data_IF_817410700090
#
_entry.id   IF_817410700090
#
_cell.length_a   1.000
_cell.length_b   1.000
_cell.length_c   1.000
_cell.angle_alpha   90.00
_cell.angle_beta   90.00
_cell.angle_gamma   90.00
#
_symmetry.space_group_name_H-M   'P 1'
#
loop_
_entity.id
_entity.type
_entity.pdbx_description
1 polymer ?
#
# COMPACT_ATOMS: atom_id res chain seq x y z
N UNK A 1 26.66 71.77 29.35
CA UNK A 1 26.99 71.20 28.09
C UNK A 1 27.51 69.35 28.41
N UNK A 2 25.94 68.82 29.28
CA UNK A 2 25.39 67.39 29.07
C UNK A 2 25.29 66.82 28.14
N UNK A 3 26.43 65.73 27.90
CA UNK A 3 26.36 65.00 27.05
C UNK A 3 25.49 63.55 27.50
N UNK A 4 24.28 62.99 26.94
CA UNK A 4 23.43 62.23 27.25
C UNK A 4 24.10 61.10 26.08
N UNK A 5 24.63 60.02 26.71
CA UNK A 5 24.56 58.84 26.16
C UNK A 5 23.55 57.91 25.98
N UNK A 6 23.24 57.71 25.13
CA UNK A 6 21.95 56.70 24.82
C UNK A 6 22.31 55.33 25.00
N UNK A 7 22.69 54.37 25.92
CA UNK A 7 22.56 52.75 25.25
C UNK A 7 21.25 52.33 24.87
N UNK A 8 21.89 51.77 23.37
CA UNK A 8 21.07 50.91 22.92
C UNK A 8 21.07 49.26 22.85
N UNK A 9 20.56 49.36 24.18
CA UNK A 9 20.40 47.61 24.34
C UNK A 9 20.13 47.00 23.18
N UNK A 10 20.79 46.54 22.31
CA UNK A 10 20.12 45.49 21.48
C UNK A 10 19.94 43.98 22.02
N UNK A 11 18.31 43.90 22.64
CA UNK A 11 18.03 42.01 22.77
C UNK A 11 18.03 41.43 21.54
N UNK A 12 19.25 40.51 21.56
CA UNK A 12 19.48 39.74 21.17
C UNK A 12 18.46 38.51 21.25
N UNK A 13 17.08 37.99 21.11
CA UNK A 13 16.46 36.50 21.18
C UNK A 13 16.98 36.01 20.68
N UNK A 14 18.28 35.14 21.22
CA UNK A 14 18.82 33.96 20.73
C UNK A 14 17.66 33.19 20.71
N UNK A 15 16.64 33.14 19.88
CA UNK A 15 15.52 32.02 19.55
C UNK A 15 16.43 30.41 19.41
N UNK A 16 16.71 29.96 21.18
CA UNK A 16 17.45 28.18 21.06
C UNK A 16 16.18 27.83 20.50
N UNK A 17 16.12 27.54 19.37
CA UNK A 17 15.68 26.32 18.91
C UNK A 17 15.98 25.11 19.57
N UNK A 18 15.20 24.86 20.90
CA UNK A 18 15.75 23.45 21.28
C UNK A 18 15.55 22.56 20.16
N UNK A 19 16.59 22.08 19.65
CA UNK A 19 16.63 20.85 18.56
C UNK A 19 15.78 19.83 19.69
N UNK A 20 14.80 19.26 19.79
CA UNK A 20 14.85 18.36 20.86
C UNK A 20 15.47 16.83 20.21
N UNK A 21 16.76 16.68 20.69
CA UNK A 21 17.23 15.69 20.25
C UNK A 21 16.23 13.83 19.89
N UNK A 22 16.10 13.63 18.29
CA UNK A 22 15.18 12.60 18.12
C UNK A 22 15.46 11.67 19.81
N UNK A 23 14.09 11.61 19.94
CA UNK A 23 13.91 10.21 21.05
C UNK A 23 14.65 9.06 20.38
N UNK A 24 15.77 8.25 20.71
CA UNK A 24 15.96 6.99 20.10
C UNK A 24 14.99 5.80 20.00
N UNK A 25 14.14 5.55 19.22
CA UNK A 25 13.14 4.95 18.97
C UNK A 25 13.56 3.38 19.08
N UNK A 26 13.40 2.82 19.98
CA UNK A 26 13.99 0.54 19.56
C UNK A 26 12.46 -0.23 19.11
N UNK A 27 13.07 -1.32 18.43
CA UNK A 27 11.86 -1.81 18.16
C UNK A 27 11.65 -2.56 19.16
N UNK A 28 10.13 -2.40 19.18
CA UNK A 28 9.46 -3.53 19.68
C UNK A 28 8.34 -4.15 19.49
N UNK A 29 8.16 -5.96 19.61
CA UNK A 29 7.14 -6.07 18.81
C UNK A 29 6.03 -5.63 19.51
N UNK A 30 5.54 -5.06 20.56
CA UNK A 30 4.23 -4.66 21.23
C UNK A 30 3.73 -3.14 20.67
N UNK A 31 4.66 -2.49 19.59
CA UNK A 31 4.25 -1.56 19.29
C UNK A 31 3.44 -1.41 17.60
N UNK A 32 2.11 -1.63 18.00
CA UNK A 32 0.97 -1.84 17.31
C UNK A 32 0.12 -0.45 16.88
N UNK A 33 0.23 -0.81 15.58
CA UNK A 33 -0.90 0.25 14.93
C UNK A 33 -2.60 0.40 15.07
N UNK A 34 -2.83 -1.16 15.98
CA UNK A 34 -3.99 -1.50 16.19
C UNK A 34 -4.33 -1.45 17.35
N UNK A 35 -5.25 -1.26 17.87
CA UNK A 35 -5.67 -2.46 19.30
C UNK A 35 -6.06 -3.52 19.41
N UNK A 36 -5.90 -4.50 20.70
CA UNK A 36 -6.35 -5.49 20.72
C UNK A 36 -7.61 -5.92 20.20
N UNK A 37 -8.50 -5.08 20.40
CA UNK A 37 -9.97 -5.25 20.43
C UNK A 37 -9.87 -5.01 18.62
N UNK A 38 -9.44 -4.12 18.03
CA UNK A 38 -9.43 -3.94 16.69
C UNK A 38 -8.73 -5.47 15.67
N UNK A 39 -7.96 -5.89 16.41
CA UNK A 39 -7.65 -7.35 15.68
C UNK A 39 -8.30 -8.26 16.24
N UNK A 40 -8.85 -8.35 17.31
CA UNK A 40 -9.80 -9.10 17.87
C UNK A 40 -10.88 -9.58 16.52
N UNK A 41 -11.89 -8.16 16.48
CA UNK A 41 -12.66 -7.70 16.05
C UNK A 41 -12.44 -8.55 14.11
N UNK A 42 -11.65 -8.29 13.71
CA UNK A 42 -11.13 -8.59 11.99
C UNK A 42 -11.12 -10.21 11.88
N UNK A 43 -10.14 -10.73 13.12
CA UNK A 43 -10.29 -12.26 13.44
C UNK A 43 -11.79 -13.14 13.42
N UNK A 44 -12.56 -12.55 14.10
CA UNK A 44 -13.70 -12.86 14.42
C UNK A 44 -14.58 -12.41 13.48
N UNK A 45 -14.74 -11.15 12.87
CA UNK A 45 -15.01 -11.53 11.43
C UNK A 45 -14.97 -12.74 10.07
N UNK A 46 -14.09 -12.78 10.27
CA UNK A 46 -13.46 -13.71 8.92
C UNK A 46 -13.84 -15.13 9.69
N UNK A 47 -13.54 -15.27 11.33
CA UNK A 47 -13.85 -17.14 11.29
C UNK A 47 -15.75 -17.01 11.39
N UNK A 48 -16.90 -15.70 11.81
CA UNK A 48 -17.94 -15.28 11.47
C UNK A 48 -18.88 -16.11 10.08
N UNK A 49 -17.80 -15.24 9.17
CA UNK A 49 -17.85 -15.38 7.88
C UNK A 49 -17.81 -16.62 7.26
N UNK A 50 -16.75 -17.48 7.87
CA UNK A 50 -16.56 -18.78 7.38
C UNK A 50 -17.70 -19.88 8.03
N UNK A 51 -17.56 -19.76 9.01
CA UNK A 51 -18.88 -20.53 9.69
C UNK A 51 -20.02 -20.08 8.99
N UNK A 52 -20.71 -18.80 8.87
CA UNK A 52 -21.78 -18.34 8.32
C UNK A 52 -21.92 -19.60 6.87
N UNK A 53 -20.70 -20.07 6.46
CA UNK A 53 -20.88 -20.69 5.04
C UNK A 53 -20.89 -21.90 5.10
N UNK A 54 -20.63 -22.39 6.54
CA UNK A 54 -20.91 -24.12 6.54
C UNK A 54 -19.40 -24.11 6.76
N UNK A 55 -18.73 -23.49 6.62
CA UNK A 55 -16.77 -23.83 6.96
C UNK A 55 -16.34 -24.60 8.28
N UNK A 56 -15.49 -24.98 8.64
CA UNK A 56 -14.82 -26.18 9.54
C UNK A 56 -13.07 -26.29 9.48
N UNK A 57 -12.93 -26.86 10.62
CA UNK A 57 -11.30 -26.68 10.73
C UNK A 57 -10.72 -25.77 11.06
N UNK A 58 -9.75 -25.69 10.38
CA UNK A 58 -8.11 -24.76 10.51
C UNK A 58 -8.03 -23.71 9.63
N UNK A 59 -8.26 -22.12 9.61
CA UNK A 59 -7.56 -21.61 9.32
C UNK A 59 -6.37 -21.20 9.35
N UNK A 60 -5.51 -21.14 8.05
CA UNK A 60 -3.79 -21.01 8.42
C UNK A 60 -3.53 -20.19 7.57
N UNK A 61 -2.80 -18.98 8.09
CA UNK A 61 -2.00 -17.80 7.84
C UNK A 61 -0.49 -17.92 7.52
N UNK A 62 0.04 -17.79 7.31
CA UNK A 62 1.57 -17.57 6.99
C UNK A 62 2.19 -16.36 7.17
N UNK A 63 3.21 -16.41 7.57
CA UNK A 63 3.84 -14.78 7.48
C UNK A 63 5.36 -14.82 6.75
N UNK A 64 5.94 -13.94 6.38
CA UNK A 64 6.95 -14.02 5.05
C UNK A 64 7.98 -14.22 5.86
N UNK A 65 8.99 -14.59 5.10
CA UNK A 65 10.44 -15.67 5.68
C UNK A 65 11.56 -14.60 6.86
N UNK A 66 11.39 -13.41 6.36
CA UNK A 66 12.09 -12.41 7.02
C UNK A 66 13.51 -11.89 6.54
N UNK A 67 13.87 -12.48 5.52
CA UNK A 67 15.57 -12.88 5.30
C UNK A 67 15.62 -12.39 3.35
N UNK A 68 15.47 -10.97 3.32
CA UNK A 68 16.32 -10.86 2.39
C UNK A 68 17.44 -9.64 2.33
N UNK A 69 18.43 -9.91 1.81
CA UNK A 69 19.50 -9.34 1.86
C UNK A 69 19.31 -7.69 1.11
N UNK A 70 19.37 -6.41 1.44
CA UNK A 70 19.46 -5.62 1.03
C UNK A 70 18.08 -4.35 0.71
N UNK A 71 16.92 -5.24 1.67
CA UNK A 71 15.28 -4.57 1.50
C UNK A 71 15.07 -4.79 2.95
N UNK A 72 14.14 -4.08 3.06
CA UNK A 72 13.65 -3.68 4.84
C UNK A 72 12.53 -4.82 4.80
N UNK A 73 12.32 -5.70 6.04
CA UNK A 73 11.55 -6.78 6.03
C UNK A 73 9.74 -6.00 5.48
N UNK A 74 8.90 -7.41 5.04
CA UNK A 74 7.61 -6.51 4.91
C UNK A 74 7.18 -7.95 5.19
N UNK A 75 6.24 -7.51 6.03
CA UNK A 75 5.55 -9.03 6.38
C UNK A 75 4.37 -9.69 5.42
N UNK A 76 4.10 -10.39 5.24
CA UNK A 76 2.84 -10.85 4.52
C UNK A 76 1.30 -10.25 5.07
N UNK A 77 0.36 -9.91 4.00
CA UNK A 77 -0.63 -8.88 4.22
C UNK A 77 -1.65 -9.49 5.10
N UNK A 78 -1.65 -10.43 4.81
CA UNK A 78 -3.20 -11.83 5.41
C UNK A 78 -2.41 -11.33 6.78
N UNK A 79 -1.07 -12.03 7.29
CA UNK A 79 -0.52 -12.30 8.75
C UNK A 79 -0.57 -10.84 9.41
N UNK A 80 0.14 -9.62 8.96
CA UNK A 80 -0.25 -8.31 9.67
C UNK A 80 -1.42 -8.10 9.43
N UNK A 81 -2.50 -8.16 8.68
CA UNK A 81 -3.68 -7.67 8.81
C UNK A 81 -4.15 -8.30 10.23
N UNK A 82 -4.55 -9.45 10.28
CA UNK A 82 -4.66 -10.11 11.71
C UNK A 82 -4.16 -10.20 13.12
N UNK A 83 -3.08 -9.94 13.17
CA UNK A 83 -2.14 -9.56 13.81
C UNK A 83 -1.53 -8.45 14.24
N UNK A 84 -1.24 -7.69 13.31
CA UNK A 84 -0.68 -6.28 13.54
C UNK A 84 1.08 -6.64 13.59
N UNK A 85 1.48 -7.69 13.57
CA UNK A 85 2.54 -8.20 14.01
C UNK A 85 3.98 -8.30 13.13
N UNK A 86 5.16 -7.48 12.76
CA UNK A 86 5.73 -7.77 11.70
C UNK A 86 6.61 -9.06 11.96
N UNK A 87 6.29 -10.04 12.67
CA UNK A 87 6.85 -11.25 13.33
C UNK A 87 7.51 -12.38 11.71
N UNK A 88 8.97 -12.84 11.77
CA UNK A 88 8.96 -13.69 10.48
C UNK A 88 8.85 -14.85 11.11
N UNK A 89 8.80 -16.08 10.25
CA UNK A 89 8.49 -17.15 10.05
C UNK A 89 7.14 -18.12 10.71
N UNK A 90 6.51 -17.10 11.17
CA UNK A 90 5.23 -17.01 12.20
C UNK A 90 4.36 -17.71 11.16
N UNK A 91 2.98 -18.37 11.83
CA UNK A 91 2.45 -18.83 11.28
C UNK A 91 0.65 -18.68 12.40
N UNK A 92 0.01 -17.71 11.96
CA UNK A 92 -1.08 -17.44 12.54
C UNK A 92 -2.49 -19.02 12.40
N UNK A 93 -2.81 -19.47 13.66
CA UNK A 93 -3.66 -20.46 13.23
C UNK A 93 -5.34 -20.14 14.13
N UNK A 94 -6.45 -20.05 13.43
CA UNK A 94 -7.23 -19.99 13.73
C UNK A 94 -8.16 -21.61 13.68
N UNK A 95 -8.68 -22.20 14.95
CA UNK A 95 -9.52 -23.36 14.94
C UNK A 95 -10.95 -22.77 14.76
N UNK A 96 -11.53 -22.68 13.96
CA UNK A 96 -13.01 -23.02 14.10
C UNK A 96 -14.23 -23.66 14.49
N UNK A 97 -13.48 -24.88 14.90
CA UNK A 97 -13.99 -26.05 15.81
C UNK A 97 -13.81 -25.81 17.41
N UNK A 98 -13.14 -25.06 17.82
CA UNK A 98 -12.74 -24.60 19.09
C UNK A 98 -12.55 -23.29 19.81
N UNK A 99 -12.97 -22.51 18.65
CA UNK A 99 -12.46 -21.19 18.86
C UNK A 99 -11.66 -20.83 19.45
N UNK A 100 -10.80 -21.29 18.97
CA UNK A 100 -9.29 -21.14 19.46
C UNK A 100 -8.05 -20.60 18.66
N UNK A 101 -6.94 -19.50 19.11
CA UNK A 101 -6.74 -18.59 17.91
C UNK A 101 -5.20 -18.89 18.56
N UNK A 102 -4.12 -18.85 17.85
CA UNK A 102 -2.84 -18.99 18.13
C UNK A 102 -1.71 -19.14 17.08
N UNK A 103 -0.75 -18.16 17.34
CA UNK A 103 0.56 -18.11 16.74
C UNK A 103 1.43 -18.79 16.52
N UNK A 104 1.84 -19.65 16.19
CA UNK A 104 3.36 -20.60 16.16
C UNK A 104 4.30 -20.11 15.41
N UNK A 105 5.66 -19.62 16.58
CA UNK A 105 6.70 -19.22 16.34
C UNK A 105 8.09 -20.23 15.57
N UNK A 106 8.97 -19.99 15.50
CA UNK A 106 10.08 -20.55 15.41
C UNK A 106 10.75 -20.14 17.32
N UNK A 107 11.32 -20.65 17.98
CA UNK A 107 12.04 -20.30 19.42
C UNK A 107 13.46 -19.62 19.04
N UNK A 108 13.42 -18.69 19.83
CA UNK A 108 14.31 -17.72 19.77
C UNK A 108 16.08 -18.75 19.60
N UNK A 109 16.63 -18.16 19.00
CA UNK A 109 18.12 -18.88 19.29
C UNK A 109 19.30 -18.13 19.61
N UNK A 110 19.28 -17.82 20.86
CA UNK A 110 20.08 -17.17 21.82
C UNK A 110 21.28 -17.36 21.27
N UNK A 111 21.79 -17.71 20.58
CA UNK A 111 23.41 -17.60 19.99
C UNK A 111 23.27 -16.14 19.02
N UNK A 112 22.45 -16.12 18.10
CA UNK A 112 22.31 -14.92 17.20
C UNK A 112 20.92 -13.84 17.66
N UNK A 113 20.15 -14.65 18.34
CA UNK A 113 19.14 -13.42 19.17
C UNK A 113 18.60 -12.80 20.45
N UNK A 114 20.21 -12.71 20.61
CA UNK A 114 20.53 -12.79 22.19
C UNK A 114 20.16 -10.69 22.20
N UNK A 115 19.62 -10.54 23.01
CA UNK A 115 18.95 -8.84 23.20
C UNK A 115 20.10 -8.35 24.05
N UNK A 116 21.38 -8.43 24.07
CA UNK A 116 22.47 -8.10 25.19
C UNK A 116 22.59 -6.30 24.98
N UNK A 117 22.09 -6.08 23.77
CA UNK A 117 22.56 -4.42 24.10
C UNK A 117 21.27 -3.90 23.93
N UNK A 118 21.39 -2.70 24.32
CA UNK A 118 19.59 -1.49 24.40
C UNK A 118 19.58 -1.17 23.45
N UNK A 119 20.38 -1.43 22.08
CA UNK A 119 20.15 -0.52 20.50
C UNK A 119 19.92 -2.22 19.78
N UNK A 120 20.04 -2.98 20.50
CA UNK A 120 19.95 -4.57 19.01
C UNK A 120 18.44 -4.49 19.11
N UNK A 121 18.34 -5.18 18.41
CA UNK A 121 17.26 -5.87 17.84
C UNK A 121 16.31 -7.01 18.68
N UNK A 122 15.73 -6.97 19.75
CA UNK A 122 15.34 -7.67 20.69
C UNK A 122 15.24 -9.06 20.24
N UNK A 123 15.89 -9.82 19.17
CA UNK A 123 15.23 -11.16 18.86
C UNK A 123 13.78 -11.69 19.17
N UNK A 124 13.79 -12.70 18.37
CA UNK A 124 12.15 -13.09 18.87
C UNK A 124 11.35 -12.96 19.96
N UNK A 125 9.99 -12.96 20.11
CA UNK A 125 9.43 -13.20 22.01
C UNK A 125 10.07 -14.30 21.99
N UNK A 126 10.23 -14.57 23.47
CA UNK A 126 10.23 -15.36 24.13
C UNK A 126 8.50 -16.86 24.16
N UNK A 127 8.49 -17.57 24.24
CA UNK A 127 7.10 -18.31 24.26
C UNK A 127 5.93 -18.49 25.65
N UNK A 128 6.81 -17.56 26.79
CA UNK A 128 6.09 -17.49 27.78
C UNK A 128 6.58 -16.00 28.23
N UNK A 129 6.96 -15.18 27.24
CA UNK A 129 6.29 -13.68 27.17
C UNK A 129 5.04 -12.97 26.89
N UNK A 130 4.45 -12.65 27.76
CA UNK A 130 2.94 -12.83 27.68
C UNK A 130 2.43 -10.82 26.66
N UNK A 131 3.49 -10.46 26.89
CA UNK A 131 3.16 -9.20 26.40
C UNK A 131 2.42 -9.20 24.59
N UNK A 132 3.25 -9.96 23.66
CA UNK A 132 2.33 -10.20 22.92
C UNK A 132 0.74 -10.70 22.70
N UNK A 133 0.65 -11.30 23.55
CA UNK A 133 -0.87 -12.12 24.17
C UNK A 133 -1.75 -10.91 24.78
N UNK A 134 -0.94 -10.10 25.25
CA UNK A 134 -1.62 -9.14 26.04
C UNK A 134 -1.89 -7.55 25.06
N UNK A 135 -1.39 -7.71 23.55
CA UNK A 135 -1.45 -6.66 22.98
C UNK A 135 -1.93 -7.38 21.82
N UNK A 136 -2.16 -8.16 21.32
CA UNK A 136 -2.78 -9.06 20.08
C UNK A 136 -4.23 -9.95 20.29
N UNK A 137 -4.14 -9.97 21.52
CA UNK A 137 -5.12 -11.29 22.35
C UNK A 137 -5.01 -12.55 21.68
N UNK A 138 -3.61 -12.86 21.35
CA UNK A 138 -3.78 -14.01 20.77
C UNK A 138 -2.04 -14.39 21.46
N UNK A 139 -2.06 -16.01 22.44
CA UNK A 139 -1.25 -16.89 22.70
C UNK A 139 -0.06 -17.05 21.65
N UNK A 140 1.20 -17.22 22.11
CA UNK A 140 2.34 -17.95 21.53
C UNK A 140 2.53 -19.59 21.79
N UNK A 141 3.15 -20.22 20.63
CA UNK A 141 3.42 -21.48 20.65
C UNK A 141 4.54 -21.64 19.64
N UNK A 142 5.17 -23.02 19.91
CA UNK A 142 6.56 -23.44 19.33
C UNK A 142 5.87 -24.01 18.07
N UNK A 143 7.13 -24.32 17.00
CA UNK A 143 6.94 -24.43 15.74
C UNK A 143 6.45 -26.23 15.60
N UNK A 144 6.90 -26.84 16.97
CA UNK A 144 6.91 -28.40 17.48
C UNK A 144 5.35 -28.58 17.82
N UNK A 145 4.76 -27.55 18.45
CA UNK A 145 3.17 -27.42 18.55
C UNK A 145 2.35 -27.18 17.13
N UNK A 146 2.81 -26.84 16.33
CA UNK A 146 1.99 -26.86 15.28
C UNK A 146 2.33 -27.89 14.55
N UNK A 147 3.29 -28.51 14.40
CA UNK A 147 3.43 -29.88 14.08
C UNK A 147 3.03 -31.06 14.39
N UNK A 148 2.75 -30.88 15.85
CA UNK A 148 1.78 -31.62 16.33
C UNK A 148 0.28 -31.32 16.21
N UNK A 149 -0.10 -30.61 15.85
CA UNK A 149 -1.38 -29.85 15.95
C UNK A 149 -1.93 -30.52 13.84
N UNK A 150 -0.68 -29.74 13.32
CA UNK A 150 -1.18 -30.90 11.69
C UNK A 150 -1.18 -32.24 11.35
N UNK A 151 -0.21 -32.64 12.49
CA UNK A 151 -0.36 -34.11 12.07
C UNK A 151 -1.56 -35.18 12.81
N UNK A 152 -2.69 -34.17 14.06
CA UNK A 152 -3.42 -34.81 14.23
C UNK A 152 -4.44 -34.09 13.06
N UNK A 153 -4.45 -32.94 13.04
CA UNK A 153 -5.46 -32.60 11.46
C UNK A 153 -5.97 -33.41 10.45
N UNK A 154 -4.36 -33.94 10.15
CA UNK A 154 -4.42 -34.90 8.85
C UNK A 154 -4.33 -36.41 9.49
N UNK A 155 -4.80 -36.86 10.34
CA UNK A 155 -5.35 -37.81 11.15
C UNK A 155 -7.18 -38.25 10.96
N UNK A 156 -6.97 -36.75 11.53
CA UNK A 156 -8.64 -36.47 11.79
C UNK A 156 -9.35 -35.96 10.47
N UNK A 157 -8.64 -36.12 9.24
CA UNK A 157 -8.65 -35.39 7.34
C UNK A 157 -9.54 -33.80 7.57
N UNK A 158 -9.11 -33.48 8.58
CA UNK A 158 -9.72 -31.88 8.90
C UNK A 158 -9.26 -31.02 7.77
N UNK A 159 -10.70 -30.06 7.32
CA UNK A 159 -9.76 -29.17 6.37
C UNK A 159 -9.14 -28.00 6.82
N UNK A 160 -8.10 -27.26 5.61
CA UNK A 160 -7.48 -26.75 5.86
C UNK A 160 -7.97 -25.19 5.47
N UNK A 161 -8.36 -23.77 5.75
CA UNK A 161 -8.78 -22.94 4.98
C UNK A 161 -7.62 -21.96 4.60
N UNK A 162 -7.36 -21.70 3.42
CA UNK A 162 -5.48 -20.69 3.61
C UNK A 162 -6.12 -19.98 2.26
N UNK A 163 -5.93 -18.45 2.62
CA UNK A 163 -5.84 -17.62 0.96
C UNK A 163 -5.02 -17.75 0.09
N UNK A 164 -5.15 -18.66 -0.93
CA UNK A 164 -4.38 -18.96 -1.78
C UNK A 164 -4.91 -18.16 -3.30
N UNK A 165 -4.46 -16.50 -2.88
CA UNK A 165 -5.35 -16.00 -4.01
C UNK A 165 -4.46 -15.43 -5.20
N UNK A 166 -2.77 -16.56 -5.66
CA UNK A 166 -2.10 -16.58 -6.43
C UNK A 166 -2.60 -17.18 -7.68
N UNK A 167 -3.48 -17.32 -8.12
CA UNK A 167 -4.33 -18.01 -9.06
C UNK A 167 -4.31 -17.33 -10.18
N UNK A 168 -4.40 -16.06 -9.82
CA UNK A 168 -4.64 -14.52 -10.51
C UNK A 168 -2.85 -14.18 -10.85
N UNK A 169 -1.46 -14.30 -10.37
CA UNK A 169 -0.17 -14.10 -10.44
C UNK A 169 0.31 -14.87 -11.42
N UNK A 170 -0.06 -16.57 -11.59
CA UNK A 170 0.43 -17.11 -12.69
C UNK A 170 0.56 -16.66 -14.08
N UNK A 171 -0.07 -15.64 -14.80
CA UNK A 171 -0.09 -14.77 -15.32
C UNK A 171 0.80 -14.71 -16.04
N UNK A 172 1.94 -14.39 -15.30
CA UNK A 172 3.91 -14.08 -15.47
C UNK A 172 4.81 -15.20 -15.79
N UNK A 173 4.14 -16.31 -15.21
CA UNK A 173 4.63 -17.94 -15.09
C UNK A 173 4.51 -18.78 -16.11
N UNK A 174 5.20 -18.77 -17.28
CA UNK A 174 5.74 -18.82 -18.59
C UNK A 174 5.74 -20.41 -18.21
N UNK A 175 6.37 -20.69 -17.19
CA UNK A 175 7.04 -21.91 -16.92
C UNK A 175 7.19 -22.48 -15.49
N UNK A 176 6.87 -23.55 -15.00
CA UNK A 176 6.87 -24.18 -13.72
C UNK A 176 8.15 -24.28 -13.55
N UNK A 177 9.31 -23.77 -13.98
CA UNK A 177 10.63 -23.95 -13.56
C UNK A 177 11.47 -22.92 -13.15
N UNK A 178 10.61 -21.55 -13.63
CA UNK A 178 10.77 -20.69 -12.99
C UNK A 178 9.92 -19.93 -12.24
N UNK A 179 9.32 -20.23 -11.29
CA UNK A 179 7.74 -20.38 -10.69
C UNK A 179 8.71 -19.76 -9.28
N UNK A 180 8.21 -18.52 -9.19
CA UNK A 180 8.40 -18.13 -7.87
C UNK A 180 7.42 -18.68 -6.54
N UNK A 181 7.77 -19.21 -5.49
CA UNK A 181 6.81 -19.87 -4.71
C UNK A 181 6.44 -18.87 -3.63
N UNK A 182 5.20 -18.46 -3.65
CA UNK A 182 4.77 -17.77 -2.30
C UNK A 182 4.87 -18.46 -0.77
N UNK A 183 5.17 -17.37 0.19
CA UNK A 183 4.65 -17.99 1.49
C UNK A 183 3.09 -19.35 1.41
N UNK A 184 2.43 -18.92 1.20
CA UNK A 184 1.42 -19.74 1.00
C UNK A 184 1.93 -21.34 0.84
N UNK A 185 2.07 -20.87 -0.96
CA UNK A 185 2.79 -22.02 -1.97
C UNK A 185 3.31 -23.25 -0.95
N UNK A 186 4.79 -22.63 -0.67
CA UNK A 186 5.37 -23.42 0.29
C UNK A 186 4.64 -24.21 1.21
N UNK A 187 4.14 -23.64 1.70
CA UNK A 187 2.98 -24.23 2.89
C UNK A 187 2.49 -25.16 2.35
N UNK A 188 1.23 -24.95 0.95
CA UNK A 188 1.06 -26.10 0.63
C UNK A 188 1.72 -27.45 0.10
N UNK A 189 2.36 -26.83 -0.34
CA UNK A 189 3.28 -27.69 -0.89
C UNK A 189 4.13 -28.67 0.43
N UNK A 190 4.29 -28.09 1.43
CA UNK A 190 4.65 -28.73 2.73
C UNK A 190 3.74 -29.71 3.10
N UNK A 191 2.43 -29.12 2.95
CA UNK A 191 1.32 -30.05 3.90
C UNK A 191 0.73 -31.21 2.35
N UNK A 192 0.75 -30.30 1.77
CA UNK A 192 0.79 -32.15 0.24
C UNK A 192 1.98 -33.02 0.69
N UNK A 193 2.66 -33.19 1.04
CA UNK A 193 4.10 -33.99 1.09
C UNK A 193 4.36 -34.21 2.61
N UNK A 194 3.87 -33.87 3.27
CA UNK A 194 3.45 -34.43 4.78
C UNK A 194 2.60 -34.91 5.60
N UNK A 195 1.36 -34.45 5.19
CA UNK A 195 0.25 -34.80 5.73
C UNK A 195 -1.41 -34.33 4.38
N UNK A 196 -1.24 -35.77 3.91
CA UNK A 196 -2.18 -36.18 3.02
C UNK A 196 -3.31 -36.54 2.88
N UNK A 197 -3.77 -36.64 4.63
CA UNK A 197 -4.98 -36.60 5.05
C UNK A 197 -5.58 -35.26 5.04
N UNK A 198 -5.06 -34.15 4.99
CA UNK A 198 -5.47 -32.57 5.13
C UNK A 198 -6.11 -32.12 3.40
N UNK A 199 -7.17 -31.73 4.03
CA UNK A 199 -8.69 -31.25 2.87
C UNK A 199 -8.12 -29.19 2.36
N UNK A 200 -7.74 -28.69 1.73
CA UNK A 200 -7.13 -27.43 1.60
C UNK A 200 -8.79 -27.04 0.73
N UNK A 201 -8.73 -25.86 1.25
CA UNK A 201 -9.64 -24.93 0.65
C UNK A 201 -9.26 -23.58 0.53
N UNK A 202 -9.57 -22.38 -0.50
CA UNK A 202 -9.63 -20.79 -0.50
C UNK A 202 -10.44 -20.33 0.14
N UNK A 203 -9.71 -19.09 0.93
CA UNK A 203 -10.47 -18.79 1.28
C UNK A 203 -10.88 -16.94 1.23
N UNK A 204 -9.97 -17.02 0.02
CA UNK A 204 -10.46 -15.74 -0.51
C UNK A 204 -11.52 -14.93 -0.59
N UNK A 205 -12.16 -15.23 -1.12
CA UNK A 205 -13.89 -14.17 -1.00
C UNK A 205 -14.00 -13.94 0.37
N UNK A 206 -13.74 -15.11 1.77
CA UNK A 206 -13.76 -14.28 2.95
C UNK A 206 -12.96 -13.19 3.43
N UNK A 207 -11.41 -13.39 2.88
CA UNK A 207 -10.75 -12.32 3.60
C UNK A 207 -11.04 -11.16 2.46
N UNK A 208 -11.44 -11.25 1.50
CA UNK A 208 -11.55 -9.99 0.38
C UNK A 208 -12.51 -9.22 1.20
N UNK A 209 -13.75 -9.72 1.67
CA UNK A 209 -14.81 -9.21 1.98
C UNK A 209 -14.42 -8.30 3.50
N UNK A 210 -13.55 -8.86 4.15
CA UNK A 210 -12.96 -8.50 5.52
C UNK A 210 -12.24 -7.64 5.58
N UNK A 211 -11.42 -7.61 4.04
CA UNK A 211 -10.14 -6.19 4.22
C UNK A 211 -10.92 -5.00 3.30
N UNK A 212 -11.73 -5.30 2.35
CA UNK A 212 -12.11 -4.55 1.31
C UNK A 212 -12.91 -3.15 2.55
N UNK A 213 -13.29 -3.76 3.26
CA UNK A 213 -13.59 -2.52 4.34
C UNK A 213 -12.59 -2.12 5.66
N UNK A 214 -12.49 -1.09 5.23
CA UNK A 214 -11.39 -0.25 6.16
C UNK A 214 -11.86 0.45 7.09
N UNK A 215 -11.01 -0.35 8.63
CA UNK A 215 -11.16 0.43 9.97
C UNK A 215 -10.75 2.23 9.74
N UNK A 216 -11.73 2.64 10.93
CA UNK A 216 -11.21 4.12 11.28
C UNK A 216 -9.66 4.38 11.28
N UNK A 217 -8.57 3.90 11.92
CA UNK A 217 -7.21 3.19 12.45
C UNK A 217 -6.65 3.09 11.09
N UNK A 218 -6.97 2.07 9.71
CA UNK A 218 -6.66 2.10 8.65
C UNK A 218 -6.48 3.16 7.75
N UNK A 219 -7.91 3.82 7.61
CA UNK A 219 -7.66 4.81 6.71
C UNK A 219 -7.09 6.24 7.45
N UNK A 220 -6.86 6.52 8.81
CA UNK A 220 -5.38 7.20 9.30
C UNK A 220 -4.56 7.16 8.53
N UNK A 221 -3.84 5.23 8.91
CA UNK A 221 -2.67 5.27 8.32
C UNK A 221 -2.63 5.45 6.87
N UNK A 222 -3.75 5.01 5.86
CA UNK A 222 -3.97 5.48 4.36
C UNK A 222 -3.67 7.02 4.43
N UNK A 223 -4.10 7.41 4.86
CA UNK A 223 -4.24 9.53 5.01
C UNK A 223 -2.79 9.81 5.44
N UNK A 224 -1.74 9.04 6.37
CA UNK A 224 -0.90 9.74 6.23
C UNK A 224 0.17 9.07 5.21
N UNK A 225 -0.10 7.84 4.75
CA UNK A 225 0.65 7.61 3.40
C UNK A 225 0.13 8.29 2.42
N UNK A 226 -1.26 8.71 2.08
CA UNK A 226 -1.06 10.05 1.06
C UNK A 226 -1.06 11.63 1.32
N UNK A 227 -0.42 11.29 2.86
CA UNK A 227 -0.12 13.06 2.81
C UNK A 227 1.67 12.93 2.71
N UNK A 228 2.02 11.77 2.61
CA UNK A 228 3.88 11.78 2.24
C UNK A 228 3.56 11.72 1.26
N UNK A 229 3.13 11.19 0.10
CA UNK A 229 2.84 10.77 -1.04
C UNK A 229 2.92 12.43 -1.85
N UNK A 230 1.63 13.44 -1.53
CA UNK A 230 1.26 14.38 -1.82
C UNK A 230 2.51 15.24 -1.61
N UNK A 231 3.37 15.15 -0.62
CA UNK A 231 4.34 15.81 -0.02
C UNK A 231 5.37 15.55 -1.32
N UNK A 232 6.02 14.28 -1.51
CA UNK A 232 7.08 13.76 -2.55
C UNK A 232 7.00 14.68 -3.74
N UNK A 233 5.33 14.52 -3.97
CA UNK A 233 5.21 14.79 -5.65
C UNK A 233 5.37 16.73 -5.55
N UNK A 234 5.25 17.14 -4.40
CA UNK A 234 5.39 18.43 -4.60
C UNK A 234 6.71 19.00 -4.51
N UNK A 235 7.70 18.36 -3.44
CA UNK A 235 9.10 18.35 -3.85
C UNK A 235 9.51 17.95 -5.26
N UNK A 236 9.39 16.97 -5.62
CA UNK A 236 10.22 16.71 -6.85
C UNK A 236 9.88 17.68 -8.03
N UNK A 237 8.55 18.02 -8.64
CA UNK A 237 8.08 18.66 -9.04
C UNK A 237 8.17 20.61 -8.84
N UNK A 238 9.17 20.88 -7.84
CA UNK A 238 9.76 22.08 -7.52
C UNK A 238 11.16 21.83 -9.09
N UNK A 239 11.33 20.69 -8.89
CA UNK A 239 12.99 20.66 -10.01
C UNK A 239 12.69 19.79 -11.26
N UNK A 240 11.47 20.17 -11.51
CA UNK A 240 10.91 20.03 -13.29
C UNK A 240 11.23 20.98 -13.77
N UNK A 241 12.71 20.31 -14.87
CA UNK A 241 12.95 21.50 -16.09
C UNK A 241 13.62 20.59 -17.16
N UNK A 242 13.69 21.32 -18.52
CA UNK A 242 14.51 20.76 -19.29
C UNK A 242 16.02 20.43 -18.80
N UNK A 243 16.51 19.13 -19.69
CA UNK A 243 17.74 18.81 -18.90
C UNK A 243 18.03 18.36 -17.51
N UNK A 244 16.99 17.76 -16.71
CA UNK A 244 16.82 16.93 -15.95
C UNK A 244 16.52 15.67 -16.42
N UNK A 245 17.11 15.01 -15.48
CA UNK A 245 16.74 13.04 -15.83
C UNK A 245 15.77 12.70 -14.97
N UNK A 246 14.95 12.17 -15.53
CA UNK A 246 13.97 11.37 -14.78
C UNK A 246 14.01 10.57 -13.46
N UNK A 247 15.17 10.31 -13.42
CA UNK A 247 15.72 9.19 -12.27
C UNK A 247 16.17 10.56 -10.90
N UNK A 248 16.63 11.94 -11.20
CA UNK A 248 16.91 12.54 -10.54
C UNK A 248 15.29 13.21 -9.51
N UNK A 249 14.45 13.23 -10.31
CA UNK A 249 12.97 13.36 -10.14
C UNK A 249 13.15 12.15 -8.93
N UNK A 250 12.66 11.25 -9.33
CA UNK A 250 12.68 9.84 -8.67
C UNK A 250 13.24 9.83 -6.99
N UNK A 251 14.77 10.35 -7.19
CA UNK A 251 15.27 10.64 -6.01
C UNK A 251 14.98 11.36 -4.82
N UNK A 252 14.31 12.35 -5.88
CA UNK A 252 13.91 14.08 -4.85
C UNK A 252 12.76 13.46 -4.02
N UNK A 253 11.97 12.70 -4.97
CA UNK A 253 10.28 11.84 -4.26
C UNK A 253 10.74 10.43 -3.66
N UNK A 254 11.78 9.78 -3.75
CA UNK A 254 12.12 9.14 -2.46
C UNK A 254 12.58 9.19 -1.71
N UNK A 255 13.46 9.95 -1.72
CA UNK A 255 14.60 10.70 -0.81
C UNK A 255 13.52 11.34 0.39
N UNK A 256 12.36 12.35 -0.30
CA UNK A 256 11.20 12.84 0.42
C UNK A 256 10.50 12.19 1.48
N UNK A 257 9.90 10.64 0.98
CA UNK A 257 9.18 9.64 0.99
C UNK A 257 9.77 9.40 2.82
N UNK A 258 11.02 9.09 2.39
CA UNK A 258 11.99 8.57 3.85
C UNK A 258 12.11 9.68 4.61
N UNK A 259 12.52 10.69 4.24
CA UNK A 259 12.42 11.71 5.65
C UNK A 259 11.25 11.97 5.85
N UNK A 260 9.64 11.35 5.45
CA UNK A 260 8.92 11.95 5.94
C UNK A 260 8.20 10.69 6.77
N UNK A 261 9.03 9.30 7.03
CA UNK A 261 8.31 8.33 7.68
C UNK A 261 7.69 7.06 7.23
N UNK A 262 8.35 7.09 5.62
CA UNK A 262 7.85 6.08 4.79
C UNK A 262 8.73 5.01 4.90
N UNK A 263 8.52 3.91 5.38
CA UNK A 263 9.30 2.54 5.59
C UNK A 263 9.69 1.90 4.36
N UNK A 264 8.93 2.10 2.95
CA UNK A 264 9.03 1.24 1.50
C UNK A 264 8.19 1.93 0.75
N UNK A 265 8.99 1.82 -0.53
CA UNK A 265 7.71 2.21 -1.74
C UNK A 265 6.78 1.66 -1.73
N UNK A 266 5.29 1.76 -1.88
CA UNK A 266 4.00 0.81 -2.37
C UNK A 266 4.72 0.15 -3.62
N UNK A 267 5.35 0.74 -4.64
CA UNK A 267 5.86 -0.15 -6.20
C UNK A 267 6.79 1.11 -6.09
N UNK A 268 7.33 0.49 -7.42
CA UNK A 268 8.38 1.07 -8.00
C UNK A 268 8.32 2.79 -8.60
N UNK A 269 8.46 3.43 -8.12
CA UNK A 269 8.20 4.90 -8.71
C UNK A 269 8.58 4.98 -10.18
N UNK A 270 6.72 5.45 -10.58
CA UNK A 270 6.71 5.77 -12.10
C UNK A 270 6.96 6.94 -12.48
N UNK A 271 8.06 7.42 -13.23
CA UNK A 271 8.22 9.03 -13.77
C UNK A 271 8.58 9.17 -14.48
N UNK A 272 7.56 9.36 -15.86
CA UNK A 272 7.77 9.51 -17.78
C UNK A 272 7.55 10.45 -17.79
N UNK A 273 8.02 10.99 -18.95
CA UNK A 273 8.45 12.11 -20.02
C UNK A 273 8.57 11.80 -21.33
N UNK A 274 7.60 12.65 -22.05
CA UNK A 274 7.71 12.54 -23.27
C UNK A 274 6.99 11.19 -23.70
N UNK A 275 8.07 10.87 -24.64
CA UNK A 275 7.87 9.36 -25.05
C UNK A 275 7.97 8.27 -24.08
N UNK A 276 8.18 8.13 -23.05
CA UNK A 276 8.38 7.37 -22.23
C UNK A 276 7.43 7.46 -21.49
N UNK A 277 6.36 8.23 -21.47
CA UNK A 277 4.82 8.62 -20.53
C UNK A 277 3.69 7.88 -21.25
N UNK A 278 4.18 7.44 -22.74
CA UNK A 278 3.30 7.13 -23.72
C UNK A 278 2.24 5.95 -23.37
N UNK A 279 3.02 4.95 -22.71
CA UNK A 279 2.34 3.90 -22.53
C UNK A 279 2.73 3.58 -20.95
N UNK A 280 1.44 3.62 -20.36
CA UNK A 280 1.73 3.12 -18.63
C UNK A 280 2.37 1.99 -18.20
N UNK A 281 1.73 0.62 -19.60
CA UNK A 281 2.12 -0.67 -19.08
C UNK A 281 3.50 -1.04 -19.73
N UNK A 282 4.22 0.06 -20.27
CA UNK A 282 5.81 -0.66 -20.65
C UNK A 282 6.62 0.22 -19.34
N UNK A 283 5.99 0.45 -18.17
CA UNK A 283 6.44 0.13 -16.85
C UNK A 283 6.91 -0.92 -16.34
N UNK A 284 6.74 -1.66 -17.18
CA UNK A 284 7.30 -3.17 -16.85
C UNK A 284 9.33 -2.61 -17.11
N UNK A 285 9.40 -1.63 -17.80
CA UNK A 285 10.78 -1.07 -18.62
C UNK A 285 11.29 -0.56 -17.33
N UNK A 286 10.80 -0.24 -16.18
CA UNK A 286 10.90 0.68 -14.87
C UNK A 286 12.25 -0.10 -14.33
N UNK A 287 11.87 -1.16 -13.96
CA UNK A 287 12.64 -2.10 -13.16
C UNK A 287 13.80 -2.46 -14.22
N UNK A 288 14.29 -2.13 -15.27
CA UNK A 288 15.43 -2.15 -15.90
C UNK A 288 16.00 -0.71 -15.63
N UNK A 289 17.01 -0.77 -15.36
CA UNK A 289 17.44 1.03 -14.28
C UNK A 289 18.52 1.05 -15.54
N UNK A 290 17.92 1.75 -16.98
CA UNK A 290 18.29 1.94 -17.83
C UNK A 290 17.79 2.57 -19.30
N UNK A 291 16.50 2.55 -18.54
CA UNK A 291 15.16 3.41 -19.37
C UNK A 291 14.96 4.71 -19.09
N UNK A 292 15.05 5.52 -18.46
CA UNK A 292 15.41 6.90 -17.76
C UNK A 292 15.62 7.67 -19.24
N UNK A 293 15.04 9.08 -19.34
CA UNK A 293 15.07 10.12 -20.21
C UNK A 293 16.11 11.49 -19.56
N UNK A 294 16.26 12.13 -20.22
CA UNK A 294 16.67 13.60 -20.04
C UNK A 294 15.41 14.39 -20.56
N UNK A 295 14.95 15.17 -19.84
CA UNK A 295 13.62 15.91 -20.37
C UNK A 295 13.77 16.85 -21.41
N UNK A 296 12.96 17.51 -21.72
CA UNK A 296 12.76 18.38 -23.56
C UNK A 296 12.00 19.17 -22.86
N UNK A 297 11.98 20.35 -23.50
CA UNK A 297 11.13 21.43 -23.73
C UNK A 297 9.85 21.03 -24.12
N UNK A 298 8.72 21.24 -23.61
CA UNK A 298 7.43 20.82 -24.61
C UNK A 298 7.13 19.16 -24.06
N UNK A 299 7.88 18.58 -23.44
CA UNK A 299 7.73 17.01 -22.56
C UNK A 299 6.47 17.46 -21.44
N UNK A 300 5.54 16.41 -21.61
CA UNK A 300 5.54 16.50 -20.27
C UNK A 300 5.40 15.14 -19.21
N UNK A 301 5.69 15.03 -18.01
CA UNK A 301 6.02 14.43 -17.61
C UNK A 301 4.72 13.97 -16.08
N UNK A 302 4.15 12.60 -16.10
CA UNK A 302 3.88 12.15 -15.24
C UNK A 302 4.66 11.47 -14.31
N UNK A 303 3.81 11.36 -12.89
CA UNK A 303 4.25 10.69 -11.62
C UNK A 303 2.87 10.16 -11.58
N UNK A 304 3.18 8.59 -11.19
CA UNK A 304 2.46 7.48 -10.91
C UNK A 304 3.33 6.80 -9.76
N UNK A 305 2.79 7.34 -8.22
CA UNK A 305 4.03 7.23 -7.84
C UNK A 305 3.48 6.74 -5.92
N UNK A 306 3.14 6.02 -5.27
CA UNK A 306 3.04 5.94 -3.59
C UNK A 306 3.93 5.14 -2.81
N UNK A 307 4.03 5.75 -1.50
CA UNK A 307 4.75 5.62 -0.71
C UNK A 307 3.74 3.99 0.45
N UNK A 308 4.88 3.50 1.16
CA UNK A 308 4.21 2.19 2.22
C UNK A 308 4.86 2.90 4.02
N UNK A 309 3.57 3.12 4.52
CA UNK A 309 3.37 3.82 6.37
C UNK A 309 2.65 2.51 6.54
N UNK A 310 3.35 2.08 7.60
CA UNK A 310 2.78 0.87 8.51
C UNK A 310 1.98 -0.01 7.81
N UNK A 311 2.97 -0.68 6.69
CA UNK A 311 2.54 -1.49 5.77
C UNK A 311 1.44 -0.95 5.13
N UNK A 312 0.85 0.22 5.18
CA UNK A 312 -0.61 0.44 4.23
C UNK A 312 -0.23 1.64 2.81
N UNK A 313 -0.84 1.38 1.69
CA UNK A 313 0.00 1.43 0.49
C UNK A 313 -0.80 2.86 0.09
N UNK A 314 -0.14 3.89 -0.79
CA UNK A 314 -1.01 5.16 -1.33
C UNK A 314 -0.47 4.79 -2.76
N UNK A 315 -1.32 6.00 -3.54
CA UNK A 315 -1.39 5.43 -5.21
C UNK A 315 -1.48 6.63 -5.64
N UNK A 316 -0.72 6.82 -6.13
CA UNK A 316 -1.13 8.87 -6.42
C UNK A 316 -0.59 9.66 -7.73
N UNK A 317 -1.15 9.92 -8.93
CA UNK A 317 -0.31 10.61 -9.86
C UNK A 317 -0.97 11.55 -10.18
N UNK A 318 -0.36 12.31 -10.64
CA UNK A 318 -0.22 13.77 -11.13
C UNK A 318 0.97 14.29 -12.76
N UNK A 319 0.63 14.96 -14.05
CA UNK A 319 1.29 15.37 -14.92
C UNK A 319 1.43 16.85 -14.81
N UNK A 320 2.69 17.02 -14.89
CA UNK A 320 3.45 18.58 -14.69
C UNK A 320 3.97 18.72 -16.54
N UNK A 321 4.03 20.08 -16.67
CA UNK A 321 4.90 20.23 -18.06
C UNK A 321 6.28 20.89 -17.76
N UNK A 322 6.94 20.34 -18.56
CA UNK A 322 8.68 20.05 -18.53
C UNK A 322 9.04 21.95 -18.33
N UNK A 323 8.45 22.31 -19.55
CA UNK A 323 9.00 23.70 -19.64
C UNK A 323 8.31 25.09 -18.78
N UNK A 324 7.61 24.08 -17.64
CA UNK A 324 6.89 25.03 -16.16
C UNK A 324 5.23 25.53 -16.67
N UNK A 325 5.21 25.79 -18.03
CA UNK A 325 4.15 26.23 -18.02
C UNK A 325 3.02 24.87 -19.62
N UNK A 326 2.20 24.49 -19.07
CA UNK A 326 1.00 23.94 -20.40
C UNK A 326 1.34 24.59 -21.65
N UNK A 327 1.10 23.98 -22.64
CA UNK A 327 0.65 24.37 -23.98
C UNK A 327 -1.12 24.53 -23.70
N UNK A 328 -1.43 25.17 -24.90
CA UNK A 328 -2.98 25.46 -24.97
C UNK A 328 -3.99 23.57 -25.03
N UNK A 329 -3.48 23.18 -26.24
CA UNK A 329 -3.38 21.87 -26.07
C UNK A 329 -3.45 21.16 -25.24
N UNK A 330 -2.06 21.07 -24.35
CA UNK A 330 -2.11 20.03 -23.29
C UNK A 330 -2.84 20.42 -22.30
N UNK A 331 -3.09 21.94 -21.42
CA UNK A 331 -4.21 22.31 -20.70
C UNK A 331 -5.51 21.67 -20.94
N UNK A 332 -5.91 21.64 -22.63
CA UNK A 332 -7.14 21.68 -23.01
C UNK A 332 -7.75 20.11 -22.43
N UNK A 333 -6.08 19.07 -22.82
CA UNK A 333 -6.37 17.86 -22.70
C UNK A 333 -6.42 17.51 -21.21
N UNK A 334 -5.71 18.31 -20.08
CA UNK A 334 -5.64 17.87 -18.73
C UNK A 334 -6.97 18.08 -18.21
N UNK A 335 -7.61 19.32 -18.24
CA UNK A 335 -8.72 19.71 -18.13
C UNK A 335 -9.84 18.85 -18.52
N UNK A 336 -9.82 18.41 -19.58
CA UNK A 336 -11.05 17.22 -20.38
C UNK A 336 -10.52 15.96 -19.12
N UNK A 337 -9.25 15.22 -19.27
CA UNK A 337 -9.24 14.34 -18.38
C UNK A 337 -9.60 14.51 -16.90
N UNK A 338 -9.02 15.97 -15.81
CA UNK A 338 -9.44 15.89 -14.83
C UNK A 338 -11.16 16.34 -14.73
N UNK A 339 -11.59 16.16 -15.44
CA UNK A 339 -13.38 16.43 -15.35
C UNK A 339 -13.27 15.62 -15.52
N UNK A 340 -12.95 14.16 -16.00
CA UNK A 340 -13.69 12.55 -16.46
C UNK A 340 -13.70 12.27 -14.62
N UNK A 341 -12.55 12.53 -13.94
CA UNK A 341 -12.05 11.93 -12.51
C UNK A 341 -13.43 12.53 -11.66
N UNK A 342 -13.14 14.42 -11.28
CA UNK A 342 -14.23 15.01 -11.40
C UNK A 342 -15.80 14.26 -11.20
N UNK A 343 -16.14 14.13 -12.46
CA UNK A 343 -17.46 13.19 -12.46
C UNK A 343 -17.52 11.78 -12.04
N UNK A 344 -16.50 11.41 -11.91
CA UNK A 344 -16.50 9.44 -11.13
C UNK A 344 -16.64 10.17 -9.74
N UNK A 345 -15.64 10.74 -9.21
CA UNK A 345 -15.54 11.12 -7.41
C UNK A 345 -17.29 11.94 -7.33
N UNK A 346 -17.54 12.63 -8.14
CA UNK A 346 -19.01 13.39 -8.16
C UNK A 346 -19.60 11.73 -7.54
N UNK A 347 -19.42 11.21 -8.87
CA UNK A 347 -20.95 10.12 -8.55
C UNK A 347 -20.72 8.74 -7.46
N UNK A 348 -19.21 8.77 -6.99
CA UNK A 348 -18.76 7.54 -5.98
C UNK A 348 -19.92 7.98 -4.66
N UNK A 349 -20.81 6.73 -3.98
CA UNK A 349 -21.25 6.86 -3.15
C UNK A 349 -21.30 5.55 -2.58
N UNK A 350 -22.37 5.43 -1.29
CA UNK A 350 -22.71 3.78 -1.10
C UNK A 350 -23.34 3.26 -1.41
N UNK A 351 -23.72 2.02 -1.77
CA UNK A 351 -25.36 1.27 -2.69
C UNK A 351 -24.96 1.39 -4.03
N UNK A 352 -24.08 2.07 -5.15
CA UNK A 352 -23.40 1.40 -6.27
C UNK A 352 -22.45 0.66 -6.30
N UNK A 353 -22.35 -0.27 -7.50
CA UNK A 353 -21.54 -1.40 -8.09
C UNK A 353 -20.30 -0.33 -8.99
N UNK A 354 -19.15 -0.96 -9.19
CA UNK A 354 -17.86 -1.08 -10.12
C UNK A 354 -18.49 -0.81 -11.54
N UNK A 355 -19.63 -1.38 -11.53
CA UNK A 355 -20.21 -1.80 -13.02
C UNK A 355 -21.08 -0.10 -13.57
N UNK A 356 -21.83 0.19 -12.52
CA UNK A 356 -22.04 1.66 -12.13
C UNK A 356 -21.11 2.69 -12.95
N UNK A 357 -20.33 2.38 -12.04
CA UNK A 357 -18.94 3.30 -12.63
C UNK A 357 -18.43 3.40 -13.69
N UNK A 358 -18.27 2.12 -14.00
CA UNK A 358 -17.70 1.71 -15.90
C UNK A 358 -18.66 2.46 -16.37
N UNK A 359 -20.10 2.01 -16.39
CA UNK A 359 -21.05 2.56 -17.14
C UNK A 359 -21.10 4.22 -17.36
N UNK A 360 -20.71 4.89 -16.04
CA UNK A 360 -20.80 6.35 -16.07
C UNK A 360 -19.15 7.18 -16.70
N UNK A 361 -18.77 6.29 -16.41
CA UNK A 361 -17.10 7.15 -17.01
C UNK A 361 -17.05 6.61 -18.72
N UNK A 362 -17.59 5.52 -19.14
CA UNK A 362 -18.00 5.49 -20.68
C UNK A 362 -18.99 6.39 -21.36
N UNK A 363 -19.82 7.18 -20.37
CA UNK A 363 -20.81 8.48 -21.15
C UNK A 363 -20.27 9.80 -20.80
N UNK A 364 -19.24 9.43 -19.64
CA UNK A 364 -18.68 11.05 -19.22
C UNK A 364 -17.42 10.92 -20.53
N UNK A 365 -16.54 10.46 -21.01
CA UNK A 365 -15.37 10.40 -21.82
C UNK A 365 -16.11 10.75 -23.30
N UNK A 366 -15.36 11.86 -23.55
CA UNK A 366 -15.68 12.77 -25.23
C UNK A 366 -15.75 11.75 -26.12
N UNK A 367 -16.10 11.71 -27.01
CA UNK A 367 -16.46 10.80 -28.23
C UNK A 367 -14.95 10.83 -28.92
N UNK A 368 -14.35 11.52 -29.12
CA UNK A 368 -12.98 12.38 -29.73
C UNK A 368 -12.01 11.57 -28.62
N UNK A 369 -12.23 11.87 -27.61
CA UNK A 369 -11.35 11.19 -26.70
C UNK A 369 -11.32 9.48 -26.30
N UNK A 370 -12.26 8.90 -26.44
CA UNK A 370 -12.39 7.44 -26.14
C UNK A 370 -11.08 6.72 -26.81
N UNK A 371 -10.68 6.76 -27.84
CA UNK A 371 -9.62 5.87 -28.53
C UNK A 371 -8.45 6.34 -27.60
N UNK A 372 -7.92 7.14 -27.06
CA UNK A 372 -6.94 7.26 -26.03
C UNK A 372 -6.98 7.51 -24.45
N UNK A 373 -8.47 6.96 -24.26
CA UNK A 373 -8.93 6.70 -23.14
C UNK A 373 -8.75 5.47 -22.84
N UNK A 374 -8.17 4.36 -22.70
CA UNK A 374 -8.67 3.40 -22.78
C UNK A 374 -8.98 2.55 -20.82
N UNK A 375 -10.03 2.16 -20.59
CA UNK A 375 -10.89 1.77 -19.50
C UNK A 375 -10.81 0.36 -19.36
N UNK A 376 -10.61 0.12 -18.28
CA UNK A 376 -10.62 -1.31 -17.55
C UNK A 376 -12.25 -1.22 -17.04
N UNK A 377 -12.47 -2.04 -15.54
CA UNK A 377 -13.69 -2.42 -15.27
C UNK A 377 -14.43 -0.86 -14.51
N UNK A 378 -13.52 0.14 -14.12
CA UNK A 378 -13.32 1.42 -13.74
C UNK A 378 -12.18 1.75 -13.93
N UNK A 379 -12.03 3.38 -14.00
CA UNK A 379 -10.33 4.13 -13.60
C UNK A 379 -10.04 3.68 -12.10
N UNK A 380 -9.24 2.80 -11.66
CA UNK A 380 -8.58 2.21 -10.10
C UNK A 380 -8.95 1.10 -10.29
N UNK A 381 -7.85 0.49 -8.36
CA UNK A 381 -8.00 -0.54 -8.08
C UNK A 381 -7.95 -0.59 -6.39
N UNK A 382 -8.52 -0.95 -5.91
CA UNK A 382 -8.77 -1.25 -4.33
C UNK A 382 -7.15 -1.17 -3.34
N UNK A 383 -7.08 -0.12 -2.51
CA UNK A 383 -5.72 -0.28 -2.18
C UNK A 383 -5.89 -0.15 -0.59
N UNK A 384 -5.17 -0.57 0.26
CA UNK A 384 -5.26 -1.14 1.41
C UNK A 384 -3.20 -1.88 1.74
N UNK A 385 -3.24 -2.48 2.20
CA UNK A 385 -1.69 -3.31 2.38
C UNK A 385 -1.04 -3.39 1.32
N UNK A 386 -1.49 -3.31 0.14
CA UNK A 386 -0.83 -3.36 -1.42
C UNK A 386 -1.58 -2.29 -2.72
N UNK A 387 -1.44 -2.03 -3.55
CA UNK A 387 -1.62 -1.48 -5.01
C UNK A 387 -3.17 -2.49 -5.18
N UNK A 388 -3.05 -3.49 -4.97
CA UNK A 388 -3.88 -5.06 -5.25
C UNK A 388 -4.41 -5.57 -4.05
N UNK A 389 -4.94 -4.82 -3.39
CA UNK A 389 -5.91 -5.06 -2.61
C UNK A 389 -6.79 -5.54 -2.79
N UNK A 390 -7.39 -7.24 -1.57
CA UNK A 390 -8.27 -7.85 -2.35
C UNK A 390 -9.74 -7.34 -2.09
N UNK A 391 -9.89 -7.60 -3.30
CA UNK A 391 -11.52 -7.36 -3.96
C UNK A 391 -12.52 -8.55 -4.72
N UNK A 392 -13.89 -8.05 -4.93
CA UNK A 392 -14.92 -8.43 -5.23
C UNK A 392 -15.39 -7.92 -6.61
N UNK A 393 -15.28 -8.34 -7.60
CA UNK A 393 -15.81 -7.75 -8.83
C UNK A 393 -17.00 -7.38 -8.72
N UNK A 394 -18.46 -8.17 -8.16
CA UNK A 394 -19.17 -7.47 -7.52
C UNK A 394 -19.79 -6.67 -6.45
N UNK A 395 -18.65 -6.53 -5.91
CA UNK A 395 -18.93 -5.38 -4.14
C UNK A 395 -19.91 -4.46 -5.11
N UNK A 396 -20.78 -4.56 -3.93
CA UNK A 396 -21.60 -2.89 -3.96
C UNK A 396 -20.47 -2.60 -3.35
N UNK A 397 -20.35 -0.65 -3.58
CA UNK A 397 -20.10 0.18 -2.28
C UNK A 397 -20.10 0.58 -1.01
N UNK A 398 -19.69 0.55 -0.48
CA UNK A 398 -20.17 0.58 1.04
C UNK A 398 -18.86 1.37 1.80
N UNK A 399 -19.17 2.46 2.97
CA UNK A 399 -18.32 2.79 3.79
C UNK A 399 -17.35 2.54 4.17
N UNK A 400 -15.71 2.76 4.46
CA UNK A 400 -14.72 2.32 4.70
C UNK A 400 -13.60 1.80 3.05
N UNK A 401 -14.40 1.69 1.51
CA UNK A 401 -13.72 0.90 1.10
C UNK A 401 -12.46 2.08 0.49
N UNK A 402 -11.54 1.83 0.13
CA UNK A 402 -10.41 2.53 -0.73
C UNK A 402 -10.02 2.01 -1.85
N UNK A 403 -10.05 2.82 -2.76
CA UNK A 403 -9.63 2.30 -3.98
C UNK A 403 -8.97 3.66 -4.97
N UNK A 404 -8.69 3.89 -5.98
CA UNK A 404 -7.91 4.77 -6.75
C UNK A 404 -8.79 5.39 -8.08
N UNK A 405 -8.67 6.35 -8.37
CA UNK A 405 -9.89 7.01 -9.21
C UNK A 405 -8.25 7.81 -10.03
N UNK A 406 -8.03 6.97 -11.76
CA UNK A 406 -6.97 6.91 -11.95
C UNK A 406 -7.47 7.06 -13.24
N UNK A 407 -7.70 7.82 -14.40
CA UNK A 407 -8.26 8.22 -15.66
C UNK A 407 -6.68 8.38 -16.28
N UNK A 408 -7.08 7.78 -17.59
CA UNK A 408 -5.54 8.10 -18.43
C UNK A 408 -5.83 8.10 -19.46
N UNK A 409 -5.15 9.51 -20.03
CA UNK A 409 -4.78 9.79 -21.47
C UNK A 409 -3.85 9.85 -22.55
N UNK A 410 -3.83 8.99 -23.70
CA UNK A 410 -2.55 9.33 -24.23
C UNK A 410 -2.83 8.98 -25.81
N UNK A 411 -1.92 9.86 -26.57
CA UNK A 411 -1.76 10.15 -27.63
C UNK A 411 -0.29 10.28 -28.18
N UNK A 412 0.25 9.19 -29.03
CA UNK A 412 1.02 9.22 -29.30
C UNK A 412 1.58 10.29 -30.56
N UNK A 413 0.60 10.44 -31.73
CA UNK A 413 0.71 11.38 -32.77
C UNK A 413 0.48 12.76 -32.12
N UNK A 414 0.12 12.91 -31.19
CA UNK A 414 0.28 14.59 -30.25
C UNK A 414 1.56 14.60 -29.37
N UNK A 415 1.91 13.24 -29.46
CA UNK A 415 2.98 13.38 -28.02
C UNK A 415 2.77 13.79 -27.32
N UNK A 416 1.35 13.42 -26.18
CA UNK A 416 0.66 14.02 -25.10
C UNK A 416 0.08 12.72 -24.50
N UNK A 417 0.47 12.53 -22.99
CA UNK A 417 0.17 11.46 -22.10
C UNK A 417 -0.40 12.38 -20.76
N UNK A 418 -1.39 12.33 -20.12
CA UNK A 418 -1.81 12.93 -18.79
C UNK A 418 -2.61 11.71 -18.28
N UNK A 419 -1.98 11.93 -16.80
CA UNK A 419 -2.48 10.89 -16.12
C UNK A 419 -2.31 11.99 -14.48
N UNK A 420 -3.95 11.67 -14.07
CA UNK A 420 -4.61 12.02 -12.82
C UNK A 420 -4.93 11.00 -11.50
N UNK A 421 -4.17 10.76 -10.58
CA UNK A 421 -4.76 9.70 -9.80
C UNK A 421 -5.43 10.13 -8.31
N UNK A 422 -6.33 9.86 -8.15
CA UNK A 422 -6.24 10.38 -6.69
C UNK A 422 -7.06 9.28 -6.03
N UNK A 423 -6.70 9.16 -4.40
CA UNK A 423 -7.15 8.12 -3.31
C UNK A 423 -7.99 8.58 -3.15
N UNK A 424 -9.50 7.47 -3.31
CA UNK A 424 -10.72 8.07 -2.55
C UNK A 424 -11.01 7.00 -1.61
N UNK A 425 -11.90 7.63 -0.58
CA UNK A 425 -12.38 6.60 0.64
C UNK A 425 -14.04 6.77 0.69
N UNK A 426 -14.78 5.74 0.39
CA UNK A 426 -15.77 5.56 0.44
C UNK A 426 -16.67 6.30 2.26
N UNK A 427 -17.31 7.37 2.51
CA UNK A 427 -18.08 7.84 3.35
C UNK A 427 -19.41 7.07 3.50
N UNK A 428 -20.07 7.52 4.89
CA UNK A 428 -21.78 7.39 5.04
C UNK A 428 -22.41 8.10 3.74
N UNK A 429 -22.18 8.64 3.20
CA UNK A 429 -23.75 10.00 1.99
C UNK A 429 -22.78 9.94 0.77
N UNK A 430 -21.28 9.72 0.76
CA UNK A 430 -20.51 9.76 -0.44
C UNK A 430 -18.84 9.87 -0.54
N UNK A 431 -17.88 10.32 -0.62
CA UNK A 431 -16.44 9.91 -0.95
C UNK A 431 -15.55 10.82 -0.52
N UNK A 432 -14.45 10.85 0.11
CA UNK A 432 -13.35 11.51 0.16
C UNK A 432 -12.42 11.39 -0.11
N UNK A 433 -11.67 12.61 -0.88
CA UNK A 433 -10.54 12.31 -1.41
C UNK A 433 -9.01 12.11 -0.70
N UNK A 434 -8.37 11.64 -0.51
CA UNK A 434 -7.13 11.48 0.82
C UNK A 434 -6.52 12.30 0.06
N UNK A 435 -6.25 12.67 -1.49
CA UNK A 435 -5.00 13.03 -2.20
C UNK A 435 -5.28 14.53 -2.43
N UNK A 436 -6.42 15.04 -1.29
CA UNK A 436 -6.88 16.71 -1.80
C UNK A 436 -6.23 17.95 -1.91
N UNK A 437 -5.15 17.74 -0.84
CA UNK A 437 -3.91 18.87 -1.16
C UNK A 437 -2.99 18.74 -2.15
N UNK A 438 -3.18 18.04 -3.24
CA UNK A 438 -2.23 17.94 -4.23
C UNK A 438 -3.47 18.83 -5.21
N UNK A 439 -3.22 19.64 -6.37
CA UNK A 439 -3.97 20.09 -7.45
C UNK A 439 -3.97 19.33 -8.28
N UNK A 440 -4.70 19.57 -9.54
CA UNK A 440 -5.49 19.02 -10.25
C UNK A 440 -5.50 19.97 -11.47
N UNK A 441 -5.87 21.52 -11.11
CA UNK A 441 -5.92 21.81 -12.51
C UNK A 441 -4.61 22.76 -13.12
N UNK A 442 -4.14 22.97 -14.51
CA UNK A 442 -3.41 23.52 -14.74
C UNK A 442 -2.54 24.65 -14.22
N UNK A 443 -3.39 25.79 -13.62
CA UNK A 443 -2.72 26.90 -13.06
C UNK A 443 -1.97 26.62 -11.68
N UNK A 444 -2.83 25.88 -10.90
CA UNK A 444 -2.03 25.32 -9.95
C UNK A 444 -1.42 24.29 -9.77
N UNK A 445 -1.18 23.33 -10.57
CA UNK A 445 0.11 22.37 -11.03
C UNK A 445 1.45 23.36 -11.75
N UNK A 446 0.62 24.37 -12.70
CA UNK A 446 2.26 25.47 -13.25
C UNK A 446 2.25 26.73 -11.60
N UNK A 447 1.82 26.73 -10.47
CA UNK A 447 2.26 27.74 -9.44
C UNK A 447 2.96 26.79 -8.87
N UNK A 448 2.50 25.61 -8.39
CA UNK A 448 3.25 24.73 -7.81
C UNK A 448 4.90 24.46 -7.73
N UNK A 449 5.28 24.21 -8.93
CA UNK A 449 6.28 24.08 -10.10
C UNK A 449 7.41 25.52 -9.75
N UNK A 450 7.02 26.65 -9.05
CA UNK A 450 7.26 28.06 -8.49
C UNK A 450 7.43 28.05 -7.64
N UNK A 451 6.94 27.30 -6.54
CA UNK A 451 7.41 27.88 -4.72
C UNK A 451 8.12 26.91 -4.48
#
# INVERSE_FOLDING_TARGET
>A
MKITTTILLYLISTFFAFSQTPVQTYFEWTDLPFTKEELSTRRDNLANMLKKEGETGLVVIPANDGFSFGETFRQADDFYYFTGLELPNAILVMDLNHNTTVIYTPERDLRFENGSRVNDFPGRPLLNDTSISDKTGVPLASMQDFTELMNNASKEKNTVLINNNREGDIRYVSNEYVATYSPVQVLLQAFNNRHSGLKHKNMYEAVANVRMIKSNSEIEILRKAASITVEGIKQSAKTIKAGVDERYLEGILEGDFKINGSQRLAFGSIIKSGPNSHWPWRILATHYNRRNRVMENGDLVIFDVGCEYNQYVSDIGRTFPVSGTFTERQKEILVMETKVADEIIKFLKPGITFKDVQTLTNSVIPNNAKPYMQVGLFFGHHLGLSTGDPSLSNAILKPGMVFTVEPWYYNHDENISVFTEDMIVITEDGCEVLSKDLPRTPEALEALMRD
#
